data_IF_137880931511
#
_entry.id   IF_137880931511
#
_cell.length_a   1.000
_cell.length_b   1.000
_cell.length_c   1.000
_cell.angle_alpha   90.00
_cell.angle_beta   90.00
_cell.angle_gamma   90.00
#
_symmetry.space_group_name_H-M   'P 1'
#
loop_
_entity.id
_entity.type
_entity.pdbx_description
1 polymer ?
#
# COMPACT_ATOMS: atom_id res chain seq x y z
N UNK A 1 -2.17 -25.20 18.81
CA UNK A 1 -2.34 -24.23 17.78
C UNK A 1 -0.68 -23.83 17.57
N UNK A 2 -0.37 -24.37 15.86
CA UNK A 2 0.92 -23.95 15.09
C UNK A 2 1.39 -22.90 15.14
N UNK A 3 2.70 -22.23 15.86
CA UNK A 3 3.46 -21.43 15.84
C UNK A 3 4.18 -21.55 14.13
N UNK A 4 3.54 -21.19 12.98
CA UNK A 4 3.85 -20.63 12.19
C UNK A 4 5.51 -19.93 12.09
N UNK A 5 6.57 -20.79 12.17
CA UNK A 5 7.91 -19.99 12.02
C UNK A 5 7.65 -18.69 11.03
N UNK A 6 7.23 -17.38 11.50
CA UNK A 6 7.46 -16.38 10.52
C UNK A 6 9.13 -16.39 9.65
N UNK A 7 9.18 -16.99 9.06
CA UNK A 7 11.00 -16.84 8.02
C UNK A 7 10.72 -15.95 7.31
N UNK A 8 11.01 -14.38 7.61
CA UNK A 8 11.79 -13.58 6.20
C UNK A 8 10.49 -13.26 5.28
N UNK A 9 9.06 -13.47 5.15
CA UNK A 9 8.08 -12.72 4.67
C UNK A 9 8.14 -11.42 5.12
N UNK A 10 6.89 -11.03 3.67
CA UNK A 10 6.61 -9.24 3.51
C UNK A 10 6.42 -8.25 4.57
N UNK A 11 7.13 -8.62 5.87
CA UNK A 11 7.24 -7.88 6.87
C UNK A 11 8.03 -6.34 7.31
N UNK A 12 7.54 -5.18 7.43
CA UNK A 12 8.73 -4.52 7.67
C UNK A 12 8.51 -4.26 9.04
N UNK A 13 9.86 -3.35 9.59
CA UNK A 13 9.64 -3.69 10.89
C UNK A 13 9.69 -1.80 10.83
N UNK A 14 8.62 -1.22 10.99
CA UNK A 14 8.55 0.36 11.04
C UNK A 14 9.57 1.17 11.48
N UNK A 15 10.38 0.85 12.41
CA UNK A 15 11.34 1.54 13.44
C UNK A 15 13.22 1.45 12.40
N UNK A 16 12.92 0.58 11.59
CA UNK A 16 14.62 0.16 11.05
C UNK A 16 14.34 0.80 9.46
N UNK A 17 13.12 0.99 8.93
CA UNK A 17 12.79 1.30 7.81
C UNK A 17 13.12 2.54 7.35
N UNK A 18 14.13 2.96 6.31
CA UNK A 18 14.26 4.30 5.95
C UNK A 18 15.03 3.99 4.16
N UNK A 19 14.39 5.21 3.63
CA UNK A 19 14.60 5.41 2.12
C UNK A 19 16.26 5.63 1.78
N UNK A 20 16.86 5.28 2.63
CA UNK A 20 17.88 5.40 1.98
C UNK A 20 18.82 4.02 1.66
N UNK A 21 19.76 4.19 0.86
CA UNK A 21 20.77 3.24 0.55
C UNK A 21 20.39 2.95 -1.48
N UNK A 22 21.49 2.02 -1.73
CA UNK A 22 20.78 1.64 -2.95
C UNK A 22 19.66 0.39 -3.30
N UNK A 23 19.21 -0.24 -2.60
CA UNK A 23 18.53 -1.17 -3.00
C UNK A 23 17.26 -0.32 -2.39
N UNK A 24 16.75 0.79 -1.89
CA UNK A 24 16.12 1.88 -2.04
C UNK A 24 15.69 2.68 -2.99
N UNK A 25 16.69 2.85 -3.85
CA UNK A 25 16.89 4.03 -5.03
C UNK A 25 15.27 3.90 -6.02
N UNK A 26 15.00 2.87 -6.37
CA UNK A 26 13.52 3.08 -6.96
C UNK A 26 12.48 3.35 -5.99
N UNK A 27 12.30 2.70 -4.84
CA UNK A 27 11.18 3.06 -3.90
C UNK A 27 11.15 4.30 -3.86
N UNK A 28 12.74 5.57 -3.17
CA UNK A 28 12.89 6.25 -3.14
C UNK A 28 12.41 7.44 -4.26
N UNK A 29 12.48 7.35 -5.48
CA UNK A 29 12.74 7.69 -6.73
C UNK A 29 11.32 7.80 -6.72
N UNK A 30 10.16 6.61 -6.90
CA UNK A 30 8.68 6.84 -6.97
C UNK A 30 8.02 7.79 -5.99
N UNK A 31 8.81 8.05 -4.48
CA UNK A 31 8.05 8.57 -3.58
C UNK A 31 8.49 10.26 -3.92
N UNK A 32 9.89 10.69 -4.75
CA UNK A 32 10.60 11.68 -4.49
C UNK A 32 9.50 11.85 -6.03
N UNK A 33 9.41 11.35 -6.98
CA UNK A 33 8.98 11.91 -8.27
C UNK A 33 7.07 12.40 -7.44
N UNK A 34 6.45 11.77 -7.15
CA UNK A 34 5.29 11.75 -6.16
C UNK A 34 5.20 13.22 -5.47
N UNK A 35 6.15 13.66 -5.18
CA UNK A 35 6.39 14.85 -3.99
C UNK A 35 6.60 16.37 -5.02
N UNK A 36 7.18 15.84 -5.86
CA UNK A 36 7.69 16.72 -7.16
C UNK A 36 6.77 17.26 -7.57
N UNK A 37 5.22 16.09 -7.79
CA UNK A 37 4.41 16.64 -8.75
C UNK A 37 3.30 16.97 -7.68
N UNK A 38 3.57 17.38 -6.59
CA UNK A 38 2.24 17.88 -5.54
C UNK A 38 1.60 17.00 -4.75
N UNK A 39 2.20 15.50 -5.07
CA UNK A 39 1.14 14.48 -3.97
C UNK A 39 1.61 14.57 -2.56
N UNK A 40 0.29 14.55 -1.42
CA UNK A 40 0.26 15.22 -0.75
C UNK A 40 -0.17 13.46 -0.02
N UNK A 41 0.14 13.19 1.48
CA UNK A 41 -0.87 12.24 1.97
C UNK A 41 -1.66 12.62 3.62
N UNK A 42 -2.50 12.30 3.96
CA UNK A 42 -2.94 12.85 5.54
C UNK A 42 -3.80 11.28 5.72
N UNK A 43 -2.97 11.20 7.01
CA UNK A 43 -3.73 9.99 8.12
C UNK A 43 -4.96 10.37 8.57
N UNK A 44 -6.41 9.50 8.90
CA UNK A 44 -7.37 9.99 9.24
C UNK A 44 -7.52 8.54 10.26
N UNK A 45 -7.89 9.37 11.52
CA UNK A 45 -7.48 8.30 12.65
C UNK A 45 -9.32 7.68 13.59
N UNK A 46 -10.21 9.18 13.12
CA UNK A 46 -11.68 8.89 13.88
C UNK A 46 -12.01 9.37 12.60
N UNK A 47 -13.31 8.10 12.52
CA UNK A 47 -14.97 8.56 11.89
C UNK A 47 -14.92 9.48 11.28
N UNK A 48 -15.14 10.85 12.34
CA UNK A 48 -15.75 11.89 12.50
C UNK A 48 -14.71 13.19 11.76
N UNK A 49 -13.58 12.76 11.24
CA UNK A 49 -13.17 12.91 10.06
C UNK A 49 -13.72 12.84 8.87
N UNK A 50 -14.07 11.74 8.33
CA UNK A 50 -14.82 11.52 7.00
C UNK A 50 -16.40 12.38 6.94
N UNK A 51 -16.07 12.94 6.60
CA UNK A 51 -17.48 14.04 5.84
C UNK A 51 -18.10 13.04 4.94
N UNK A 52 -19.35 13.45 4.61
CA UNK A 52 -20.22 13.16 3.52
C UNK A 52 -19.06 13.00 2.05
N UNK A 53 -18.24 13.87 1.56
CA UNK A 53 -17.87 14.62 0.26
C UNK A 53 -16.39 13.47 0.39
N UNK A 54 -15.73 13.02 1.14
CA UNK A 54 -14.73 12.45 1.52
C UNK A 54 -15.04 11.17 1.24
N UNK A 55 -16.59 10.38 2.04
CA UNK A 55 -17.19 8.74 2.02
C UNK A 55 -17.34 8.46 0.23
N UNK A 56 -18.22 9.77 -0.73
CA UNK A 56 -18.20 9.73 -1.95
C UNK A 56 -17.35 9.75 -2.82
N UNK A 57 -16.18 10.45 -2.41
CA UNK A 57 -14.97 10.03 -3.04
C UNK A 57 -14.34 9.02 -3.29
N UNK A 58 -14.46 8.26 -1.92
CA UNK A 58 -14.02 7.27 -1.64
C UNK A 58 -14.56 5.81 -2.43
N UNK A 59 -15.88 5.97 -2.44
CA UNK A 59 -16.69 5.08 -3.26
C UNK A 59 -16.62 5.60 -4.51
N UNK A 60 -16.32 6.31 -5.15
CA UNK A 60 -15.87 6.64 -6.56
C UNK A 60 -14.36 5.84 -6.77
N UNK A 61 -13.42 5.94 -6.14
CA UNK A 61 -12.03 5.35 -6.04
C UNK A 61 -12.55 3.94 -5.70
N UNK A 62 -13.20 3.18 -5.59
CA UNK A 62 -13.57 2.02 -5.57
C UNK A 62 -14.40 1.67 -6.45
N UNK A 63 -14.79 2.43 -6.61
CA UNK A 63 -16.11 2.10 -8.37
C UNK A 63 -15.05 1.49 -9.21
N UNK A 64 -14.65 2.69 -9.83
CA UNK A 64 -13.72 2.98 -10.60
C UNK A 64 -12.46 1.76 -10.94
N UNK A 65 -11.70 1.06 -9.89
CA UNK A 65 -10.95 0.43 -9.46
C UNK A 65 -11.15 -1.17 -9.96
N UNK A 66 -12.75 -0.97 -9.12
CA UNK A 66 -13.24 -2.51 -9.60
C UNK A 66 -13.66 -2.71 -10.67
N UNK A 67 -14.08 -1.87 -11.45
CA UNK A 67 -14.59 -1.84 -13.17
C UNK A 67 -13.43 -2.51 -13.92
N UNK A 68 -12.40 -1.39 -13.30
CA UNK A 68 -11.23 -1.91 -14.04
C UNK A 68 -10.32 -3.34 -13.75
N UNK A 69 -11.17 -4.02 -12.86
CA UNK A 69 -10.74 -5.38 -12.44
C UNK A 69 -11.62 -6.48 -12.88
N UNK A 70 -13.07 -6.31 -12.93
CA UNK A 70 -14.27 -7.07 -13.60
C UNK A 70 -13.93 -7.49 -14.94
N UNK A 71 -13.09 -7.22 -15.55
CA UNK A 71 -12.83 -7.79 -16.98
C UNK A 71 -11.58 -8.82 -16.58
N UNK A 72 -11.13 -9.36 -15.75
CA UNK A 72 -9.52 -9.77 -15.49
C UNK A 72 -10.24 -11.23 -14.26
N UNK A 73 -11.23 -11.25 -13.64
CA UNK A 73 -11.90 -12.85 -13.53
C UNK A 73 -11.28 -12.78 -11.83
N UNK A 74 -11.08 -11.59 -11.64
CA UNK A 74 -10.09 -11.91 -10.22
C UNK A 74 -11.54 -11.31 -8.86
N UNK A 75 -11.70 -12.09 -8.38
CA UNK A 75 -12.39 -11.76 -6.55
C UNK A 75 -11.26 -9.99 -5.88
N UNK A 76 -12.71 -9.29 -5.99
CA UNK A 76 -11.94 -7.82 -4.99
C UNK A 76 -12.80 -8.17 -3.60
N UNK A 77 -11.62 -7.49 -3.08
CA UNK A 77 -12.56 -7.39 -1.33
C UNK A 77 -13.64 -5.98 -1.77
N UNK A 78 -14.34 -6.82 -1.30
CA UNK A 78 -15.88 -5.30 -1.35
C UNK A 78 -15.44 -4.29 -0.51
N UNK A 79 -15.48 -3.18 -0.85
CA UNK A 79 -15.44 -1.70 0.29
C UNK A 79 -16.79 -1.05 0.38
N UNK A 80 -16.86 -0.89 1.74
CA UNK A 80 -17.86 -0.01 2.33
C UNK A 80 -17.43 0.75 3.05
N UNK A 81 -17.52 2.06 2.62
CA UNK A 81 -16.76 3.43 3.51
C UNK A 81 -17.14 3.51 5.15
N UNK A 82 -18.52 2.90 4.97
CA UNK A 82 -19.45 3.27 6.44
C UNK A 82 -18.99 2.27 7.46
N UNK A 83 -17.91 1.37 7.34
CA UNK A 83 -17.06 0.14 8.22
C UNK A 83 -15.75 0.73 7.98
N UNK A 84 -15.20 1.82 7.72
CA UNK A 84 -14.16 2.17 8.05
C UNK A 84 -13.76 2.92 9.25
N UNK A 85 -12.86 2.69 10.49
CA UNK A 85 -12.17 3.41 11.26
C UNK A 85 -13.44 2.95 12.50
N UNK A 86 -13.80 1.46 12.76
CA UNK A 86 -14.90 0.64 13.50
C UNK A 86 -14.09 1.14 15.02
N UNK A 87 -13.12 1.10 15.01
CA UNK A 87 -12.15 0.51 16.14
C UNK A 87 -11.07 1.29 15.75
N UNK A 88 -10.28 1.94 17.02
CA UNK A 88 -9.24 3.02 17.29
C UNK A 88 -7.75 1.82 16.53
N UNK A 89 -7.55 0.69 16.07
CA UNK A 89 -7.02 0.07 15.27
C UNK A 89 -6.84 0.24 14.30
N UNK A 90 -7.63 0.92 13.25
CA UNK A 90 -7.69 0.82 12.12
C UNK A 90 -7.68 2.93 11.78
N UNK A 91 -6.82 2.74 10.63
CA UNK A 91 -6.64 3.79 10.10
C UNK A 91 -6.69 4.30 8.87
N UNK A 92 -6.99 4.72 8.18
CA UNK A 92 -6.98 5.74 6.71
C UNK A 92 -6.31 6.60 6.51
N UNK A 93 -5.00 5.80 5.53
CA UNK A 93 -4.25 7.54 4.83
C UNK A 93 -4.79 7.77 3.53
N UNK A 94 -5.25 8.86 2.88
CA UNK A 94 -5.62 9.46 2.04
C UNK A 94 -4.29 9.73 1.36
N UNK A 95 -4.35 9.66 0.07
CA UNK A 95 -3.20 10.39 -1.11
C UNK A 95 -4.49 11.71 -1.95
N UNK A 96 -3.44 12.96 -1.68
CA UNK A 96 -3.83 13.49 -2.58
C UNK A 96 -3.25 14.35 -3.78
N UNK A 97 -3.99 14.77 -5.17
CA UNK A 97 -3.22 15.04 -6.00
C UNK A 97 -4.40 15.90 -6.92
N UNK A 98 -3.15 17.36 -7.10
CA UNK A 98 -4.62 18.44 -7.48
C UNK A 98 -5.03 18.76 -6.77
N UNK A 99 -5.16 18.57 -5.67
CA UNK A 99 -5.90 19.12 -4.00
C UNK A 99 -7.64 18.19 -4.27
N UNK A 100 -7.23 16.70 -4.63
CA UNK A 100 -8.32 16.30 -4.66
C UNK A 100 -7.92 15.10 -4.36
N UNK A 101 -8.52 13.83 -3.47
CA UNK A 101 -8.05 12.71 -2.83
C UNK A 101 -8.27 11.63 -4.53
N UNK A 102 -7.12 10.99 -4.66
CA UNK A 102 -6.64 10.10 -5.81
C UNK A 102 -6.71 8.70 -5.28
N UNK A 103 -6.26 8.52 -3.90
CA UNK A 103 -6.01 7.05 -3.47
C UNK A 103 -6.22 7.59 -2.09
N UNK A 104 -6.51 6.19 -1.84
CA UNK A 104 -6.50 6.05 -0.08
C UNK A 104 -6.10 4.50 0.20
N UNK A 105 -5.46 4.09 1.77
CA UNK A 105 -5.36 2.51 2.01
C UNK A 105 -5.84 2.60 3.03
N UNK A 106 -6.41 1.64 3.46
CA UNK A 106 -6.43 1.44 4.79
C UNK A 106 -5.27 0.38 5.59
N UNK A 107 -4.77 0.85 7.10
CA UNK A 107 -4.00 0.13 7.63
C UNK A 107 -4.53 0.03 9.75
N UNK A 108 -4.49 -1.61 9.50
CA UNK A 108 -4.83 -2.30 10.83
C UNK A 108 -3.88 -2.43 11.82
N UNK A 109 -3.97 -2.36 13.06
CA UNK A 109 -2.70 -2.62 14.22
C UNK A 109 -4.01 -4.03 14.23
N UNK A 110 -3.04 -5.07 14.78
CA UNK A 110 -3.55 -6.43 15.10
C UNK A 110 -3.75 -6.38 17.20
N UNK A 111 -4.77 -6.98 17.16
CA UNK A 111 -5.54 -7.08 19.17
C UNK A 111 -4.04 -7.10 19.72
N UNK A 112 -2.73 -8.16 19.70
CA UNK A 112 -1.96 -7.73 19.93
C UNK A 112 -0.79 -6.80 19.87
N UNK A 113 -0.52 -5.95 19.30
CA UNK A 113 -0.28 -4.56 18.93
C UNK A 113 0.99 -5.02 18.56
N UNK A 114 1.80 -5.80 18.86
CA UNK A 114 2.96 -6.37 17.45
C UNK A 114 2.79 -6.27 16.61
N UNK A 115 2.12 -6.20 16.19
CA UNK A 115 1.63 -5.92 14.22
C UNK A 115 0.67 -5.67 13.55
N UNK A 116 0.90 -5.02 12.17
CA UNK A 116 -0.32 -4.11 11.70
C UNK A 116 -0.23 -4.50 9.94
N UNK A 117 -1.18 -4.31 9.37
CA UNK A 117 -1.51 -4.82 7.91
C UNK A 117 -2.17 -3.45 7.51
N UNK A 118 -1.32 -3.17 6.08
CA UNK A 118 -2.04 -2.60 4.95
C UNK A 118 -3.10 -3.78 3.62
N UNK A 119 -4.16 -3.07 3.94
CA UNK A 119 -5.21 -4.05 2.81
C UNK A 119 -5.43 -3.48 1.88
N UNK A 120 -6.72 -2.73 1.99
CA UNK A 120 -7.47 -1.87 0.58
C UNK A 120 -6.06 -1.03 0.54
N UNK A 121 -5.71 -0.90 -0.58
CA UNK A 121 -4.99 -0.01 -1.44
C UNK A 121 -5.60 0.60 -2.91
N UNK A 122 -6.19 1.26 -3.02
CA UNK A 122 -6.77 1.73 -4.23
C UNK A 122 -6.84 3.70 -4.72
N UNK A 123 -6.40 3.87 -6.13
CA UNK A 123 -5.90 4.91 -6.80
C UNK A 123 -6.83 5.15 -8.13
N UNK A 124 -7.20 6.20 -8.18
CA UNK A 124 -7.45 6.40 -9.47
C UNK A 124 -6.84 6.25 -11.02
N UNK A 125 -7.38 5.86 -11.46
CA UNK A 125 -6.51 5.75 -13.32
C UNK A 125 -5.32 6.12 -13.73
N UNK A 126 -6.04 7.30 -13.65
CA UNK A 126 -5.03 9.00 -14.13
C UNK A 126 -4.59 9.56 -12.45
N UNK A 127 -4.18 9.07 -11.57
CA UNK A 127 -3.73 8.94 -10.30
C UNK A 127 -1.98 9.13 -10.83
N UNK A 128 -1.08 9.89 -10.30
CA UNK A 128 0.57 10.01 -10.08
C UNK A 128 0.93 8.49 -9.38
N UNK A 129 1.88 8.50 -11.10
CA UNK A 129 2.62 7.70 -10.30
C UNK A 129 3.45 7.82 -9.05
N UNK A 130 3.72 7.09 -7.90
CA UNK A 130 4.16 6.96 -6.51
C UNK A 130 3.37 7.50 -5.48
N UNK A 131 2.06 7.68 -5.54
CA UNK A 131 0.85 8.17 -4.72
C UNK A 131 0.56 6.92 -3.71
N UNK A 132 0.92 5.76 -3.80
CA UNK A 132 1.02 4.07 -3.10
C UNK A 132 1.89 4.55 -2.23
N UNK A 133 3.07 4.45 -3.29
CA UNK A 133 4.59 4.02 -2.31
C UNK A 133 4.16 5.36 -1.72
N UNK A 134 4.10 6.82 -1.64
CA UNK A 134 4.10 7.68 -0.79
C UNK A 134 3.44 7.37 0.70
N UNK A 135 2.12 7.15 0.04
CA UNK A 135 1.17 6.69 1.46
C UNK A 135 1.64 5.46 2.55
N UNK A 136 2.24 4.41 1.37
CA UNK A 136 2.82 2.99 2.20
C UNK A 136 3.59 3.85 2.90
N UNK A 137 4.75 4.96 2.48
CA UNK A 137 5.57 5.69 3.34
C UNK A 137 5.11 6.48 4.53
N UNK A 138 4.37 6.79 3.97
CA UNK A 138 3.10 7.63 5.36
C UNK A 138 3.01 6.88 6.22
N UNK A 139 2.50 5.73 6.23
CA UNK A 139 1.82 4.78 6.97
C UNK A 139 3.06 3.93 7.93
N UNK A 140 4.07 3.52 7.31
CA UNK A 140 5.23 3.33 8.33
C UNK A 140 5.70 4.26 9.45
N UNK A 141 5.77 5.47 8.45
CA UNK A 141 6.42 6.53 9.45
C UNK A 141 5.68 6.81 10.67
N UNK A 142 4.29 6.24 10.11
CA UNK A 142 2.98 6.70 11.42
C UNK A 142 3.41 5.90 12.54
N UNK A 143 3.19 4.38 12.27
CA UNK A 143 3.42 3.62 12.80
C UNK A 143 5.38 3.75 13.86
N UNK A 144 6.26 4.18 13.13
CA UNK A 144 7.53 3.91 13.83
C UNK A 144 7.36 5.61 15.19
N UNK A 145 6.62 6.25 14.70
CA UNK A 145 6.34 6.96 15.88
C UNK A 145 4.96 6.93 17.01
N UNK A 146 3.95 6.74 16.75
CA UNK A 146 3.28 6.30 17.34
C UNK A 146 2.89 5.02 17.93
N UNK A 147 3.37 3.72 17.51
CA UNK A 147 3.36 2.70 17.87
C UNK A 147 4.46 2.17 18.21
N UNK A 148 5.54 2.51 19.66
CA UNK A 148 6.43 1.86 19.27
C UNK A 148 6.81 0.14 19.97
N UNK A 149 5.26 -0.30 19.83
CA UNK A 149 5.23 -1.92 20.07
C UNK A 149 5.03 -2.40 18.48
N UNK A 150 4.81 -2.30 17.90
CA UNK A 150 4.64 -2.83 16.46
C UNK A 150 5.69 -2.57 15.80
N UNK A 151 5.99 -3.98 15.69
CA UNK A 151 7.45 -3.92 15.03
C UNK A 151 7.00 -5.23 13.46
N UNK A 152 5.66 -5.37 13.17
CA UNK A 152 5.73 -5.67 12.20
C UNK A 152 5.00 -5.16 11.43
N UNK A 153 5.25 -4.63 10.09
CA UNK A 153 4.11 -4.66 9.23
C UNK A 153 3.59 -5.34 7.71
N UNK A 154 2.52 -5.88 7.75
CA UNK A 154 2.19 -6.95 6.00
C UNK A 154 1.80 -5.88 5.23
N UNK A 155 2.17 -6.11 4.27
CA UNK A 155 1.74 -5.31 3.15
C UNK A 155 0.51 -6.39 2.52
N UNK A 156 -0.04 -6.90 3.26
CA UNK A 156 -1.55 -7.66 2.71
C UNK A 156 -1.17 -9.06 1.57
N UNK A 157 -0.09 -9.37 1.56
CA UNK A 157 0.52 -10.32 1.22
C UNK A 157 1.15 -12.03 1.67
N UNK A 158 0.46 -12.58 2.65
CA UNK A 158 0.54 -13.49 2.92
C UNK A 158 0.33 -14.88 2.30
N UNK A 159 -0.55 -14.12 1.06
CA UNK A 159 -0.82 -14.85 0.25
C UNK A 159 -0.03 -15.55 -1.37
N UNK A 160 0.71 -14.70 -1.06
CA UNK A 160 1.80 -14.11 -2.42
C UNK A 160 3.24 -14.78 -2.10
N UNK A 161 3.67 -14.72 -0.86
CA UNK A 161 4.95 -14.81 -0.58
C UNK A 161 5.97 -15.62 -0.68
N UNK A 162 5.35 -17.01 -0.92
CA UNK A 162 5.64 -18.23 -1.71
C UNK A 162 6.27 -17.74 -2.84
N UNK A 163 5.33 -17.64 -3.66
CA UNK A 163 5.34 -17.31 -5.16
C UNK A 163 6.33 -15.92 -5.27
N UNK A 164 6.34 -14.94 -4.73
CA UNK A 164 7.49 -13.94 -4.48
C UNK A 164 9.28 -14.44 -4.62
N UNK A 165 9.15 -15.31 -3.73
CA UNK A 165 10.63 -15.96 -2.96
C UNK A 165 11.22 -16.68 -4.54
N UNK A 166 10.13 -17.53 -5.25
CA UNK A 166 10.17 -18.41 -6.09
C UNK A 166 10.91 -17.81 -7.58
N UNK A 167 9.73 -16.49 -7.68
CA UNK A 167 10.21 -15.45 -9.01
C UNK A 167 11.83 -14.61 -8.28
N UNK A 168 12.04 -14.71 -7.54
CA UNK A 168 13.54 -14.31 -7.14
C UNK A 168 13.92 -12.75 -6.33
N UNK A 169 12.33 -12.15 -5.91
CA UNK A 169 11.95 -11.10 -4.98
C UNK A 169 12.51 -11.32 -3.69
N UNK A 170 14.11 -10.80 -3.49
CA UNK A 170 14.22 -11.03 -1.99
C UNK A 170 14.60 -9.64 -1.68
N UNK A 171 14.52 -8.56 -1.87
CA UNK A 171 14.54 -7.10 -0.86
C UNK A 171 13.12 -6.60 -1.01
N UNK A 172 13.28 -5.64 0.05
CA UNK A 172 11.77 -5.38 0.43
C UNK A 172 11.41 -4.06 -0.41
N UNK A 173 12.34 -3.21 -0.94
CA UNK A 173 11.99 -2.22 -1.73
C UNK A 173 11.69 -2.94 -3.17
N UNK A 174 11.67 -4.18 -3.77
CA UNK A 174 11.40 -5.41 -4.60
C UNK A 174 10.35 -5.78 -4.83
N UNK A 175 9.62 -6.11 -3.42
CA UNK A 175 8.34 -6.59 -2.63
C UNK A 175 7.68 -5.45 -2.86
N UNK A 176 7.89 -4.35 -2.52
CA UNK A 176 6.92 -2.84 -2.68
C UNK A 176 6.92 -2.92 -4.12
N UNK A 177 7.56 -2.75 -4.76
CA UNK A 177 7.77 -2.48 -6.58
C UNK A 177 6.94 -3.89 -7.12
N UNK A 178 6.90 -4.76 -6.64
CA UNK A 178 6.39 -6.10 -7.30
C UNK A 178 4.93 -5.76 -6.45
N UNK A 179 4.81 -5.52 -5.39
CA UNK A 179 3.35 -5.65 -4.98
C UNK A 179 2.32 -4.25 -5.57
N UNK A 180 3.06 -3.19 -6.12
CA UNK A 180 2.51 -1.60 -6.67
C UNK A 180 2.52 -2.47 -7.77
N UNK A 181 3.12 -2.91 -8.51
CA UNK A 181 3.16 -2.92 -9.78
C UNK A 181 2.42 -4.45 -10.54
N UNK A 182 1.84 -5.18 -9.03
CA UNK A 182 0.84 -6.58 -9.07
C UNK A 182 0.03 -5.72 -9.26
N UNK A 183 -0.33 -5.01 -8.20
CA UNK A 183 -1.88 -4.50 -7.88
C UNK A 183 -1.93 -3.37 -8.98
N UNK A 184 -0.90 -2.70 -9.91
CA UNK A 184 -1.44 -1.73 -10.59
C UNK A 184 -0.79 -2.65 -12.02
N UNK A 185 -0.75 -3.79 -12.60
CA UNK A 185 -0.25 -3.87 -13.79
C UNK A 185 -2.04 -4.29 -14.52
N UNK A 186 -3.11 -3.93 -14.04
CA UNK A 186 -4.25 -4.07 -14.66
C UNK A 186 -4.31 -2.56 -15.59
N UNK A 187 -3.87 -1.43 -15.21
CA UNK A 187 -3.74 -0.35 -15.70
C UNK A 187 -2.35 -0.14 -16.53
N UNK A 188 -1.61 -0.83 -16.57
CA UNK A 188 -0.32 -0.83 -17.52
C UNK A 188 -0.62 -2.10 -18.10
N UNK A 189 -0.58 -2.57 -19.49
CA UNK A 189 -0.91 -3.56 -20.12
C UNK A 189 0.26 -4.63 -19.82
N UNK A 190 0.28 -5.59 -20.23
CA UNK A 190 0.93 -7.10 -19.94
C UNK A 190 2.35 -7.18 -20.29
N UNK A 191 2.82 -6.11 -20.29
CA UNK A 191 4.28 -6.86 -21.21
C UNK A 191 5.32 -6.14 -19.76
N UNK A 192 4.93 -5.54 -18.98
CA UNK A 192 6.05 -5.31 -17.32
C UNK A 192 6.18 -5.71 -16.90
N UNK A 193 5.53 -7.05 -16.75
CA UNK A 193 6.05 -7.92 -15.48
C UNK A 193 7.40 -8.77 -16.01
N UNK A 194 7.37 -8.88 -16.86
CA UNK A 194 8.78 -9.39 -18.17
C UNK A 194 9.41 -8.45 -18.11
N UNK A 195 9.68 -7.47 -18.52
CA UNK A 195 10.44 -6.20 -18.94
C UNK A 195 10.62 -6.30 -17.52
N UNK A 196 10.44 -6.32 -16.09
CA UNK A 196 10.67 -5.87 -15.07
C UNK A 196 11.96 -6.59 -14.74
N UNK A 197 12.54 -7.80 -15.16
CA UNK A 197 13.68 -8.34 -14.72
C UNK A 197 14.78 -7.56 -15.97
N UNK A 198 14.61 -7.38 -16.66
CA UNK A 198 15.76 -6.49 -17.52
C UNK A 198 16.13 -5.14 -17.20
N UNK A 199 15.42 -4.22 -16.62
CA UNK A 199 15.87 -2.87 -16.03
C UNK A 199 16.69 -3.21 -14.19
N UNK A 200 16.69 -4.38 -14.04
CA UNK A 200 17.71 -4.75 -12.84
C UNK A 200 18.77 -5.33 -12.72
N UNK A 201 18.86 -5.65 -14.17
CA UNK A 201 20.11 -6.58 -14.48
C UNK A 201 21.48 -5.93 -14.93
N UNK A 202 21.77 -4.22 -14.86
CA UNK A 202 22.31 -3.32 -14.98
C UNK A 202 23.46 -2.36 -14.16
#
# INVERSE_FOLDING_TARGET
MRIIKIGEEGVINPHTFNLKGSRMKNLRNSVTRARHLGVTSCIVRNRDELDAEILKRLSVISSDWNAARTNVGFSCTPFDPNFLLANDDEFLILGYYKEEISAFLTLKIYPNKRGATLDIMRRMKDGPNGITELMITKAISYLSVKFPEVTELSLGLAGLSDSLRQMGYYGFAEKILFFVGWRLNTFYGYQSLFSFKNKFDS
#
